data_IF_021734361831
#
_entry.id   IF_021734361831
#
_cell.length_a   1.000
_cell.length_b   1.000
_cell.length_c   1.000
_cell.angle_alpha   90.00
_cell.angle_beta   90.00
_cell.angle_gamma   90.00
#
_symmetry.space_group_name_H-M   'P 1'
#
loop_
_entity.id
_entity.type
_entity.pdbx_description
1 polymer ?
#
# COMPACT_ATOMS: atom_id res chain seq x y z
N UNK A 1 35.57 35.01 22.45
CA UNK A 1 34.23 33.62 22.24
C UNK A 1 33.36 34.28 21.47
N UNK A 2 33.39 33.40 20.08
CA UNK A 2 32.25 33.55 18.52
C UNK A 2 30.95 32.92 19.63
N UNK A 3 29.89 33.37 19.60
CA UNK A 3 28.38 33.07 19.67
C UNK A 3 28.14 31.59 18.61
N UNK A 4 27.49 30.83 18.98
CA UNK A 4 27.08 29.64 18.10
C UNK A 4 25.62 30.31 17.82
N UNK A 5 24.97 31.15 18.30
CA UNK A 5 23.37 31.00 17.93
C UNK A 5 23.84 31.91 16.19
N UNK A 6 22.86 30.91 15.51
CA UNK A 6 22.64 31.61 14.40
C UNK A 6 22.23 33.22 13.70
N UNK A 7 22.64 33.90 13.27
CA UNK A 7 22.33 35.37 13.36
C UNK A 7 20.66 35.42 12.23
N UNK A 8 19.76 35.63 12.90
CA UNK A 8 18.51 35.69 13.11
C UNK A 8 18.06 37.51 12.30
N UNK A 9 17.74 37.37 10.62
CA UNK A 9 17.31 38.22 10.22
C UNK A 9 16.53 39.47 10.81
N UNK A 10 17.07 40.73 11.05
CA UNK A 10 16.62 41.79 11.97
C UNK A 10 15.89 42.48 11.17
N UNK A 11 14.77 43.98 11.24
CA UNK A 11 14.47 44.74 10.45
C UNK A 11 15.28 45.59 9.98
N UNK A 12 16.47 46.24 10.43
CA UNK A 12 17.52 46.90 10.06
C UNK A 12 18.27 45.82 9.08
N UNK A 13 18.57 44.66 8.80
CA UNK A 13 18.90 44.28 7.85
C UNK A 13 18.47 43.86 6.38
N UNK A 14 16.65 43.74 6.86
CA UNK A 14 15.38 44.25 5.46
C UNK A 14 15.76 45.70 4.87
N UNK A 15 15.88 46.57 5.69
CA UNK A 15 16.16 47.70 4.82
C UNK A 15 17.26 48.31 3.91
N UNK A 16 18.56 47.18 4.55
CA UNK A 16 19.26 47.18 3.79
C UNK A 16 19.69 46.26 2.69
N UNK A 17 18.51 45.63 2.22
CA UNK A 17 18.70 44.69 1.00
C UNK A 17 18.23 45.63 -0.08
N UNK A 18 19.57 45.15 -0.83
CA UNK A 18 19.23 45.99 -2.43
C UNK A 18 18.24 45.07 -3.69
N UNK A 19 17.08 45.97 -3.18
CA UNK A 19 15.83 45.38 -3.73
C UNK A 19 16.13 46.02 -5.52
N UNK A 20 16.42 45.36 -6.69
CA UNK A 20 16.08 45.72 -8.17
C UNK A 20 14.64 46.46 -8.12
N UNK A 21 14.90 47.78 -8.86
CA UNK A 21 13.18 48.30 -8.86
C UNK A 21 13.60 48.12 -10.42
N UNK A 22 11.81 47.56 -11.34
CA UNK A 22 11.71 47.01 -12.22
C UNK A 22 10.27 47.99 -12.77
N UNK A 23 10.04 47.85 -13.58
CA UNK A 23 8.70 48.62 -14.54
C UNK A 23 8.22 47.63 -13.50
N UNK A 24 6.39 48.24 -13.44
CA UNK A 24 5.00 47.51 -13.46
C UNK A 24 4.64 46.84 -13.79
N UNK A 25 5.03 46.77 -15.13
CA UNK A 25 4.47 46.10 -16.66
C UNK A 25 5.30 44.69 -16.33
N UNK A 26 6.59 44.69 -16.18
CA UNK A 26 7.72 43.82 -15.68
C UNK A 26 7.11 43.27 -14.69
N UNK A 27 6.59 43.43 -13.44
CA UNK A 27 6.23 42.89 -12.48
C UNK A 27 5.42 41.85 -12.39
N UNK A 28 4.32 42.62 -13.25
CA UNK A 28 2.88 41.42 -13.44
C UNK A 28 3.33 40.36 -14.51
N UNK A 29 3.99 40.78 -15.30
CA UNK A 29 4.64 39.63 -16.46
C UNK A 29 5.20 38.41 -15.63
N UNK A 30 6.63 38.98 -14.85
CA UNK A 30 7.19 37.68 -14.12
C UNK A 30 6.15 37.11 -13.01
N UNK A 31 5.17 38.13 -12.37
CA UNK A 31 4.30 37.19 -11.54
C UNK A 31 3.14 36.53 -12.04
N UNK A 32 2.84 36.86 -13.52
CA UNK A 32 1.80 35.88 -13.96
C UNK A 32 2.86 34.46 -14.41
N UNK A 33 3.84 34.87 -15.05
CA UNK A 33 4.93 33.67 -15.28
C UNK A 33 4.95 32.59 -14.43
N UNK A 34 5.20 33.05 -13.03
CA UNK A 34 5.84 32.26 -11.70
C UNK A 34 4.11 31.83 -11.56
N UNK A 35 2.92 32.49 -11.50
CA UNK A 35 1.71 32.03 -11.10
C UNK A 35 1.10 30.61 -11.92
N UNK A 36 2.04 30.78 -13.09
CA UNK A 36 1.55 29.74 -14.01
C UNK A 36 2.12 28.68 -14.18
N UNK A 37 3.62 28.45 -13.40
CA UNK A 37 4.35 27.30 -13.57
C UNK A 37 4.07 27.01 -12.09
N UNK A 38 3.67 27.36 -11.14
CA UNK A 38 3.03 26.98 -9.74
C UNK A 38 1.89 26.47 -9.82
N UNK A 39 1.13 26.47 -10.84
CA UNK A 39 -0.42 25.95 -11.51
C UNK A 39 0.22 24.90 -12.05
N UNK A 40 1.27 25.03 -12.71
CA UNK A 40 1.97 23.61 -13.35
C UNK A 40 2.15 22.42 -12.15
N UNK A 41 2.67 23.02 -11.12
CA UNK A 41 3.39 22.52 -10.20
C UNK A 41 1.76 21.10 -9.36
N UNK A 42 1.20 22.41 -9.01
CA UNK A 42 0.22 21.94 -8.38
C UNK A 42 -0.97 20.55 -8.98
N UNK A 43 -1.21 20.86 -10.52
CA UNK A 43 -1.96 19.69 -11.24
C UNK A 43 -1.09 18.53 -11.68
N UNK A 44 0.73 18.81 -11.40
CA UNK A 44 1.32 17.39 -11.67
C UNK A 44 1.21 16.91 -10.02
N UNK A 45 0.88 17.58 -9.40
CA UNK A 45 0.89 16.80 -7.89
C UNK A 45 -0.33 16.13 -7.90
N UNK A 46 -1.35 16.58 -8.23
CA UNK A 46 -2.96 16.20 -8.57
C UNK A 46 -2.89 14.90 -9.12
N UNK A 47 -2.24 14.56 -10.53
CA UNK A 47 -2.12 14.02 -11.35
C UNK A 47 -1.43 12.64 -10.59
N UNK A 48 -0.71 12.94 -9.95
CA UNK A 48 0.37 11.87 -9.23
C UNK A 48 -0.10 11.07 -8.30
N UNK A 49 -0.85 11.83 -7.64
CA UNK A 49 -1.34 11.22 -6.35
C UNK A 49 -3.24 10.59 -6.61
N UNK A 50 -3.77 11.47 -7.76
CA UNK A 50 -4.81 9.89 -8.72
C UNK A 50 -4.13 9.02 -9.22
N UNK A 51 -3.01 9.10 -10.00
CA UNK A 51 -2.37 7.52 -10.63
C UNK A 51 -1.92 7.06 -9.83
N UNK A 52 -1.32 7.40 -8.24
CA UNK A 52 -1.25 6.14 -7.04
C UNK A 52 -2.29 5.63 -6.94
N UNK A 53 -3.08 6.05 -6.06
CA UNK A 53 -4.86 5.73 -5.98
C UNK A 53 -5.19 4.69 -7.00
N UNK A 54 -5.39 4.89 -8.26
CA UNK A 54 -5.55 4.37 -9.49
C UNK A 54 -4.56 2.80 -9.45
N UNK A 55 -3.61 3.05 -9.40
CA UNK A 55 -2.38 1.81 -9.45
C UNK A 55 -2.72 0.90 -8.21
N UNK A 56 -3.01 1.72 -6.61
CA UNK A 56 -3.40 0.67 -6.15
C UNK A 56 -5.03 -0.10 -5.86
N UNK A 57 -6.03 0.45 -6.73
CA UNK A 57 -7.37 0.48 -6.60
C UNK A 57 -7.20 -0.84 -8.06
N UNK A 58 -6.44 -0.89 -9.10
CA UNK A 58 -5.74 -1.94 -10.06
C UNK A 58 -5.41 -2.98 -9.42
N UNK A 59 -3.89 -2.96 -8.73
CA UNK A 59 -3.32 -4.21 -8.05
C UNK A 59 -4.50 -4.81 -7.22
N UNK A 60 -5.17 -4.04 -6.44
CA UNK A 60 -6.64 -5.09 -5.52
C UNK A 60 -7.12 -5.96 -6.58
N UNK A 61 -7.87 -4.53 -7.72
CA UNK A 61 -9.04 -5.49 -8.82
C UNK A 61 -7.76 -6.86 -9.50
N UNK A 62 -6.82 -6.85 -9.66
CA UNK A 62 -6.58 -8.03 -9.80
C UNK A 62 -5.88 -9.13 -9.42
N UNK A 63 -5.52 -8.38 -7.68
CA UNK A 63 -5.32 -9.69 -6.78
C UNK A 63 -6.75 -10.43 -6.57
N UNK A 64 -7.73 -9.74 -6.80
CA UNK A 64 -9.27 -9.85 -6.69
C UNK A 64 -9.60 -10.70 -7.49
N UNK A 65 -9.29 -10.81 -8.56
CA UNK A 65 -9.50 -11.41 -9.86
C UNK A 65 -8.59 -13.14 -9.75
N UNK A 66 -7.12 -12.88 -9.48
CA UNK A 66 -6.33 -13.93 -9.44
C UNK A 66 -6.95 -14.51 -8.27
N UNK A 67 -7.69 -14.64 -7.19
CA UNK A 67 -8.39 -15.40 -6.21
C UNK A 67 -9.31 -16.37 -6.69
N UNK A 68 -10.14 -15.00 -7.15
CA UNK A 68 -11.46 -15.93 -8.01
C UNK A 68 -11.13 -16.68 -9.67
N UNK A 69 -9.72 -17.05 -9.37
CA UNK A 69 -9.54 -17.55 -10.75
C UNK A 69 -9.86 -16.98 -12.07
N UNK A 70 -10.56 -16.09 -11.96
CA UNK A 70 -11.05 -15.17 -13.41
C UNK A 70 -9.90 -14.44 -14.27
N UNK A 71 -8.66 -14.63 -14.20
CA UNK A 71 -7.46 -14.03 -14.94
C UNK A 71 -7.38 -15.09 -16.30
N UNK A 72 -8.02 -16.15 -16.27
CA UNK A 72 -7.85 -17.08 -17.53
C UNK A 72 -9.07 -17.56 -17.49
N UNK A 73 -9.25 -18.17 -18.53
CA UNK A 73 -10.55 -18.82 -19.06
C UNK A 73 -10.54 -20.48 -18.78
N UNK A 74 -11.73 -20.58 -17.34
CA UNK A 74 -11.86 -21.56 -16.61
C UNK A 74 -12.59 -22.91 -17.59
N UNK A 75 -12.23 -23.88 -17.32
CA UNK A 75 -12.50 -24.78 -18.30
C UNK A 75 -13.42 -25.48 -17.94
N UNK A 76 -14.32 -25.81 -18.59
CA UNK A 76 -16.19 -25.93 -17.68
C UNK A 76 -15.89 -27.49 -17.33
N UNK A 77 -14.87 -28.56 -17.35
CA UNK A 77 -14.82 -29.78 -17.32
C UNK A 77 -13.88 -29.67 -15.44
N UNK A 78 -13.47 -28.33 -15.02
CA UNK A 78 -12.26 -28.25 -13.76
C UNK A 78 -13.51 -28.86 -12.59
N UNK A 79 -13.40 -29.42 -11.85
CA UNK A 79 -13.99 -30.15 -10.45
C UNK A 79 -14.16 -29.00 -9.95
N UNK A 80 -15.10 -28.19 -9.34
CA UNK A 80 -15.53 -27.10 -8.27
C UNK A 80 -15.01 -27.50 -7.28
N UNK A 81 -14.06 -25.98 -6.33
CA UNK A 81 -13.41 -25.99 -5.33
C UNK A 81 -13.85 -26.76 -3.97
N UNK A 82 -15.40 -26.80 -3.96
CA UNK A 82 -16.32 -27.31 -2.82
C UNK A 82 -16.13 -28.54 -3.11
N UNK A 83 -16.35 -29.42 -4.11
CA UNK A 83 -16.00 -30.88 -3.92
C UNK A 83 -14.47 -31.10 -2.93
N UNK A 84 -13.26 -30.33 -3.43
CA UNK A 84 -12.27 -30.36 -2.77
C UNK A 84 -11.78 -30.65 -1.51
N UNK A 85 -12.69 -28.84 -1.47
CA UNK A 85 -12.83 -28.52 0.50
C UNK A 85 -13.63 -29.42 1.01
N UNK A 86 -14.79 -30.65 0.43
CA UNK A 86 -15.36 -31.51 1.16
C UNK A 86 -14.38 -32.84 1.18
N UNK A 87 -13.46 -33.24 0.79
CA UNK A 87 -12.61 -34.06 0.90
C UNK A 87 -11.59 -33.67 1.79
N UNK A 88 -11.32 -32.36 1.69
CA UNK A 88 -10.01 -32.04 2.76
C UNK A 88 -10.74 -32.27 4.25
N UNK A 89 -12.20 -31.18 4.23
CA UNK A 89 -13.38 -31.97 5.84
C UNK A 89 -13.29 -32.98 6.13
N UNK A 90 -13.52 -34.11 5.41
CA UNK A 90 -13.60 -35.24 5.56
C UNK A 90 -12.00 -36.02 5.77
N UNK A 91 -11.35 -35.41 5.30
CA UNK A 91 -9.81 -36.10 5.40
C UNK A 91 -9.66 -35.74 6.78
N UNK A 92 -9.39 -35.05 7.28
CA UNK A 92 -9.23 -33.88 8.37
C UNK A 92 -10.07 -34.40 9.88
N UNK A 93 -11.07 -34.95 9.33
CA UNK A 93 -12.48 -35.47 10.03
C UNK A 93 -11.74 -36.62 10.65
N UNK A 94 -11.27 -37.83 9.28
CA UNK A 94 -10.62 -39.18 9.77
C UNK A 94 -9.36 -39.30 10.18
N UNK A 95 -8.39 -38.19 10.07
CA UNK A 95 -7.52 -38.13 10.81
C UNK A 95 -7.54 -37.71 12.06
N UNK A 96 -8.55 -37.08 12.32
CA UNK A 96 -8.43 -36.42 13.83
C UNK A 96 -9.19 -37.64 15.02
N UNK A 97 -9.96 -38.77 14.33
CA UNK A 97 -10.20 -39.76 14.86
C UNK A 97 -9.18 -40.86 14.66
N UNK A 98 -8.45 -41.35 13.82
CA UNK A 98 -7.55 -42.20 14.06
C UNK A 98 -6.56 -41.73 15.43
N UNK A 99 -6.07 -40.68 14.94
CA UNK A 99 -5.35 -40.15 16.27
C UNK A 99 -5.32 -40.54 17.25
N UNK A 100 -6.83 -40.17 17.81
CA UNK A 100 -7.67 -40.27 18.70
C UNK A 100 -7.88 -41.68 19.13
N UNK A 101 -7.64 -42.72 17.96
CA UNK A 101 -7.62 -44.28 18.71
C UNK A 101 -6.25 -45.00 18.76
N UNK A 102 -5.22 -44.02 18.15
CA UNK A 102 -3.71 -44.63 18.33
C UNK A 102 -3.20 -43.89 20.00
N UNK A 103 -3.71 -42.79 20.18
CA UNK A 103 -3.39 -42.59 21.49
C UNK A 103 -4.26 -43.12 22.99
N UNK A 104 -5.44 -44.25 22.15
CA UNK A 104 -6.03 -44.53 23.44
C UNK A 104 -5.67 -45.81 23.32
N UNK A 105 -4.89 -46.23 22.13
CA UNK A 105 -4.31 -47.85 22.47
C UNK A 105 -3.16 -47.67 22.76
N UNK A 106 -2.59 -46.81 22.57
CA UNK A 106 -1.15 -47.04 23.23
C UNK A 106 -1.35 -46.40 24.69
N UNK A 107 -2.16 -45.24 25.12
CA UNK A 107 -2.61 -46.02 26.98
C UNK A 107 -2.88 -46.95 27.03
N UNK A 108 -3.82 -47.48 26.70
CA UNK A 108 -4.03 -49.06 27.08
C UNK A 108 -3.06 -50.08 27.40
N UNK A 109 -1.80 -50.07 26.12
CA UNK A 109 -0.79 -51.13 26.10
C UNK A 109 -0.45 -50.37 27.56
N UNK A 110 -0.16 -49.92 27.99
CA UNK A 110 0.58 -48.73 29.03
C UNK A 110 -0.14 -49.25 30.39
N UNK A 111 -1.00 -49.31 30.72
CA UNK A 111 -1.97 -49.76 31.57
C UNK A 111 -2.15 -51.28 31.97
N UNK A 112 -2.02 -52.06 30.91
CA UNK A 112 -1.99 -53.39 30.99
C UNK A 112 -0.24 -53.79 31.40
N UNK A 113 0.97 -53.38 30.99
CA UNK A 113 2.14 -53.66 31.90
C UNK A 113 2.35 -53.65 32.79
N UNK A 114 2.07 -52.85 33.44
CA UNK A 114 2.38 -53.08 35.09
C UNK A 114 1.14 -53.70 35.84
#
# INVERSE_FOLDING_TARGET
MKSTAQPAYNVSMFKELPIPFMSFEEQKQIVSEIETRLSVCDKLEETITTALQQSEALRQSILKKAFEGKLVAQNPNDEPSSKLLERIKSDRAKNSVEKKKSRRDDMIIVKTTK
#
